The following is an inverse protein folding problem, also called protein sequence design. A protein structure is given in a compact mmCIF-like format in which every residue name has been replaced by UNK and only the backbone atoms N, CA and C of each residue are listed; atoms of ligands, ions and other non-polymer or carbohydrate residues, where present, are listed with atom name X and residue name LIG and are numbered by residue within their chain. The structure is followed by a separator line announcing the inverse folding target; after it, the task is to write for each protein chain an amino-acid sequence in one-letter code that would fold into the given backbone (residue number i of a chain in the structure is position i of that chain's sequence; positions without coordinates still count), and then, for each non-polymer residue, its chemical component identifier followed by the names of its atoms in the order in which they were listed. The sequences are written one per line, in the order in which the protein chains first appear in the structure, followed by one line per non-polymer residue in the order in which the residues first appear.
data_IF_207992969462
#
_entry.id   IF_207992969462
#
_cell.length_a   1.000
_cell.length_b   1.000
_cell.length_c   1.000
_cell.angle_alpha   90.00
_cell.angle_beta   90.00
_cell.angle_gamma   90.00
#
_symmetry.space_group_name_H-M   'P 1'
#
loop_
_entity.id
_entity.type
_entity.pdbx_description
1 polymer ?
#
# COMPACT_ATOMS: atom_id res chain seq x y z
N UNK A 1 4.79 -20.54 -1.76
CA UNK A 1 4.13 -21.27 -2.70
C UNK A 1 5.63 -21.23 -4.05
N UNK A 2 5.52 -22.38 -4.46
CA UNK A 2 5.91 -22.56 -6.10
C UNK A 2 4.92 -22.50 -7.05
N UNK A 3 5.16 -22.36 -7.98
CA UNK A 3 4.82 -22.47 -9.50
C UNK A 3 5.63 -22.66 -10.45
N UNK A 4 5.10 -24.02 -11.56
CA UNK A 4 6.14 -24.44 -12.39
C UNK A 4 5.22 -24.14 -13.86
N UNK A 5 6.00 -23.05 -14.30
CA UNK A 5 5.52 -22.65 -16.05
C UNK A 5 5.30 -23.94 -16.44
N UNK A 6 4.21 -23.63 -17.59
CA UNK A 6 4.47 -24.58 -18.63
C UNK A 6 5.59 -24.51 -20.01
N UNK A 7 5.96 -23.33 -19.70
CA UNK A 7 7.06 -22.86 -20.75
C UNK A 7 8.47 -21.69 -20.23
N UNK A 8 9.26 -22.25 -20.64
CA UNK A 8 10.66 -21.23 -19.35
C UNK A 8 10.42 -19.55 -20.14
N UNK A 9 10.98 -18.74 -19.20
CA UNK A 9 10.76 -17.26 -19.61
C UNK A 9 12.07 -17.38 -20.13
N UNK A 10 11.78 -16.87 -21.51
CA UNK A 10 13.77 -16.66 -22.19
C UNK A 10 14.50 -15.52 -22.01
N UNK A 11 15.99 -15.43 -21.77
CA UNK A 11 16.27 -14.71 -21.41
C UNK A 11 16.29 -12.99 -21.93
N UNK A 12 16.94 -12.14 -21.80
CA UNK A 12 16.85 -10.62 -22.56
C UNK A 12 15.60 -10.00 -22.58
N UNK A 13 14.52 -10.38 -21.50
CA UNK A 13 13.21 -9.86 -21.46
C UNK A 13 11.90 -10.45 -21.73
N UNK A 14 12.09 -11.66 -21.35
CA UNK A 14 10.96 -12.71 -21.67
C UNK A 14 10.05 -11.86 -20.12
N UNK A 15 8.79 -12.22 -20.33
CA UNK A 15 7.55 -12.02 -19.48
C UNK A 15 6.50 -13.14 -19.29
N UNK A 16 6.07 -12.69 -17.69
CA UNK A 16 5.17 -14.17 -17.61
C UNK A 16 4.00 -12.74 -16.75
N UNK A 17 3.05 -13.08 -16.48
CA UNK A 17 1.75 -12.49 -15.72
C UNK A 17 1.31 -13.55 -15.02
N UNK A 18 1.30 -13.62 -13.48
CA UNK A 18 0.73 -14.44 -12.64
C UNK A 18 -0.45 -13.28 -11.89
N UNK A 19 -1.51 -14.14 -11.93
CA UNK A 19 -3.05 -12.97 -10.49
C UNK A 19 -2.71 -14.26 -9.72
N UNK A 20 -3.06 -13.29 -8.66
CA UNK A 20 -3.31 -14.59 -7.35
C UNK A 20 -4.18 -14.06 -6.66
N UNK A 21 -5.37 -14.33 -5.76
CA UNK A 21 -6.40 -14.31 -4.90
C UNK A 21 -5.41 -14.84 -3.48
N UNK A 22 -5.54 -14.15 -2.98
CA UNK A 22 -4.80 -14.22 -1.15
C UNK A 22 -6.30 -13.23 -0.36
N UNK A 23 -6.13 -13.98 0.63
CA UNK A 23 -6.53 -13.49 2.47
C UNK A 23 -6.18 -13.49 3.14
N UNK A 24 -6.09 -12.55 4.64
CA UNK A 24 -5.56 -12.99 5.74
C UNK A 24 -6.16 -11.89 6.67
N UNK A 25 -5.69 -12.60 7.75
CA UNK A 25 -6.47 -11.60 9.34
C UNK A 25 -5.73 -10.71 9.14
N UNK A 26 -5.88 -9.81 9.41
CA UNK A 26 -4.84 -8.18 10.29
C UNK A 26 -4.23 -8.89 11.26
N UNK A 27 -3.08 -9.10 11.85
CA UNK A 27 -2.93 -9.31 13.60
C UNK A 27 -3.30 -7.94 14.16
N UNK A 28 -3.23 -8.43 15.47
CA UNK A 28 -3.05 -7.25 16.71
C UNK A 28 -1.58 -6.51 16.53
N UNK A 29 -1.10 -7.28 16.36
CA UNK A 29 0.33 -6.83 16.04
C UNK A 29 1.15 -8.17 15.13
N UNK A 30 1.89 -7.27 14.15
CA UNK A 30 2.66 -7.92 13.31
C UNK A 30 3.94 -7.80 13.19
N UNK A 31 4.99 -8.35 14.58
CA UNK A 31 6.52 -7.54 14.57
C UNK A 31 6.67 -6.24 13.50
N UNK A 32 6.16 -5.27 14.43
CA UNK A 32 6.58 -3.94 14.17
C UNK A 32 6.34 -3.59 13.18
N UNK A 33 5.52 -4.02 11.73
CA UNK A 33 5.21 -3.84 10.50
C UNK A 33 3.72 -4.04 10.06
N UNK A 34 2.82 -4.32 10.70
CA UNK A 34 1.39 -4.55 10.49
C UNK A 34 1.00 -4.74 11.35
N UNK A 35 -0.76 -4.19 11.32
CA UNK A 35 -0.82 -4.79 13.34
C UNK A 35 -2.57 -3.75 12.72
N UNK A 36 -3.19 -4.19 13.71
CA UNK A 36 -4.56 -3.09 13.92
C UNK A 36 -4.59 -2.86 15.49
N UNK A 37 -5.26 -1.63 16.07
CA UNK A 37 -5.57 -1.27 17.10
C UNK A 37 -6.52 -0.76 17.14
N UNK A 38 -7.30 -1.10 18.61
CA UNK A 38 -9.08 -0.68 18.80
C UNK A 38 -8.73 0.95 19.57
N UNK A 39 -8.36 2.15 18.65
CA UNK A 39 -8.88 3.19 19.43
C UNK A 39 -10.26 3.44 20.14
N UNK A 40 -10.12 5.25 20.52
CA UNK A 40 -11.65 5.41 21.46
C UNK A 40 -12.12 5.76 20.17
N UNK A 41 -11.84 5.92 18.98
CA UNK A 41 -12.93 6.43 18.18
C UNK A 41 -13.20 5.38 16.43
N UNK A 42 -12.56 3.84 16.74
CA UNK A 42 -12.53 3.01 16.25
C UNK A 42 -11.00 2.06 15.77
N UNK A 43 -11.06 1.52 14.87
CA UNK A 43 -10.06 0.15 14.47
C UNK A 43 -9.32 1.50 13.68
N UNK A 44 -7.88 1.58 13.92
CA UNK A 44 -6.93 1.94 12.87
C UNK A 44 -6.04 0.82 12.25
N UNK A 45 -5.38 0.49 11.13
CA UNK A 45 -4.78 -0.53 10.42
C UNK A 45 -3.46 0.33 10.05
N UNK A 46 -2.38 -0.73 10.23
CA UNK A 46 -0.66 -0.78 9.79
C UNK A 46 -0.79 -1.95 8.79
N UNK A 47 -0.33 -1.45 7.70
CA UNK A 47 -0.46 -2.87 6.59
C UNK A 47 1.14 -2.42 5.97
N UNK A 48 1.84 -3.06 5.90
CA UNK A 48 3.54 -3.51 5.36
C UNK A 48 3.52 -5.39 5.32
N UNK A 49 3.94 -5.54 3.46
CA UNK A 49 4.42 -6.74 3.62
C UNK A 49 3.12 -7.75 3.24
N UNK A 50 2.02 -7.41 2.82
CA UNK A 50 1.01 -7.75 2.75
C UNK A 50 0.00 -8.68 1.20
N UNK A 51 1.05 -8.47 0.45
CA UNK A 51 1.03 -9.08 -0.60
C UNK A 51 1.71 -10.46 -1.18
N UNK A 52 1.39 -11.47 -1.78
CA UNK A 52 2.31 -12.85 -2.29
C UNK A 52 3.35 -11.93 -3.31
N UNK A 53 5.25 -11.74 -3.11
CA UNK A 53 6.17 -11.44 -3.96
C UNK A 53 6.86 -12.45 -4.27
N UNK A 54 7.18 -12.37 -5.97
CA UNK A 54 7.99 -13.52 -6.19
C UNK A 54 9.48 -13.34 -5.54
N UNK A 55 10.41 -14.43 -4.72
CA UNK A 55 11.66 -14.23 -4.84
C UNK A 55 12.49 -13.90 -5.86
N UNK A 56 13.50 -13.27 -4.94
CA UNK A 56 14.42 -13.30 -5.92
C UNK A 56 15.60 -13.74 -6.68
N UNK A 57 15.73 -14.10 -7.90
CA UNK A 57 16.71 -14.72 -8.39
C UNK A 57 17.42 -14.02 -8.69
N UNK A 58 18.95 -14.24 -8.71
CA UNK A 58 20.30 -13.49 -9.00
C UNK A 58 20.92 -14.68 -9.33
N UNK A 59 22.13 -14.38 -9.93
CA UNK A 59 22.87 -14.99 -11.21
C UNK A 59 24.21 -15.80 -9.99
N UNK A 60 23.98 -15.50 -8.24
CA UNK A 60 24.91 -16.31 -7.97
C UNK A 60 24.11 -17.36 -7.42
N UNK A 61 23.21 -17.54 -6.60
CA UNK A 61 22.70 -18.94 -5.68
C UNK A 61 21.21 -18.48 -6.76
N UNK A 62 20.83 -18.11 -7.79
CA UNK A 62 19.71 -18.08 -8.23
C UNK A 62 18.61 -17.98 -7.90
N UNK A 63 17.15 -18.92 -7.64
CA UNK A 63 16.15 -18.03 -6.81
C UNK A 63 16.26 -18.28 -5.75
N UNK A 64 16.16 -17.20 -4.62
CA UNK A 64 16.72 -17.17 -2.87
C UNK A 64 14.96 -17.49 -2.49
N UNK A 65 14.64 -18.37 -1.91
CA UNK A 65 13.60 -18.75 -1.27
C UNK A 65 13.94 -18.98 0.37
N UNK A 66 14.56 -18.27 0.75
CA UNK A 66 14.81 -18.29 2.11
C UNK A 66 13.61 -17.92 2.94
N UNK A 67 13.34 -18.34 3.62
CA UNK A 67 11.94 -17.61 4.99
C UNK A 67 12.46 -16.67 5.37
N UNK A 68 11.61 -15.92 5.26
CA UNK A 68 11.63 -14.57 6.33
C UNK A 68 11.96 -14.60 7.74
N UNK A 69 12.66 -14.38 8.70
CA UNK A 69 12.85 -15.01 9.95
C UNK A 69 12.36 -13.64 11.22
N UNK A 70 11.64 -12.55 10.17
CA UNK A 70 11.05 -11.46 11.55
C UNK A 70 12.17 -10.81 11.41
N UNK A 71 13.19 -10.54 11.92
CA UNK A 71 14.33 -9.90 12.40
C UNK A 71 15.40 -9.19 11.02
N UNK A 72 15.38 -9.35 9.90
CA UNK A 72 15.86 -8.99 8.59
C UNK A 72 15.18 -7.68 8.01
N UNK A 73 15.63 -7.64 6.77
CA UNK A 73 14.93 -6.94 5.85
C UNK A 73 15.06 -7.99 4.61
N UNK A 74 14.50 -7.63 3.89
CA UNK A 74 13.80 -8.71 2.38
C UNK A 74 15.14 -8.54 1.38
N UNK A 75 15.74 -9.70 0.87
CA UNK A 75 15.70 -9.30 -0.21
C UNK A 75 15.14 -9.53 -1.38
N UNK A 76 14.93 -8.30 -1.92
CA UNK A 76 14.03 -7.77 -3.09
C UNK A 76 14.47 -6.94 -4.10
N UNK A 77 14.10 -7.34 -5.30
CA UNK A 77 13.76 -6.13 -6.56
C UNK A 77 13.10 -4.91 -6.23
N UNK A 78 13.62 -4.25 -7.43
CA UNK A 78 12.85 -2.99 -7.69
C UNK A 78 11.51 -3.28 -8.65
N UNK A 79 10.61 -2.33 -8.43
CA UNK A 79 9.10 -2.76 -9.47
C UNK A 79 8.69 -1.10 -9.56
N UNK A 80 7.39 -1.31 -10.40
CA UNK A 80 6.37 -0.17 -10.45
C UNK A 80 5.33 -1.03 -9.62
N UNK A 81 4.25 0.12 -9.20
CA UNK A 81 3.49 -0.71 -8.67
C UNK A 81 2.32 0.02 -8.99
N UNK A 82 1.18 -0.20 -9.09
CA UNK A 82 -0.38 0.13 -9.11
C UNK A 82 -1.01 -0.37 -7.95
N UNK A 83 -1.33 0.42 -7.30
CA UNK A 83 -2.18 0.09 -6.07
C UNK A 83 -3.89 0.58 -5.60
N UNK A 84 -4.72 -0.72 -5.78
CA UNK A 84 -5.84 0.12 -5.32
C UNK A 84 -6.23 -0.58 -3.86
N UNK A 85 -6.65 0.41 -3.22
CA UNK A 85 -7.69 0.08 -2.27
C UNK A 85 -8.82 0.78 -1.52
N UNK A 86 -9.69 -0.62 -1.16
CA UNK A 86 -11.11 -0.16 -1.39
C UNK A 86 -11.46 -0.41 0.01
N UNK A 87 -11.88 0.63 0.68
CA UNK A 87 -12.41 0.88 2.37
C UNK A 87 -13.64 1.15 2.85
N UNK A 88 -14.05 1.38 3.63
CA UNK A 88 -15.47 2.25 3.79
C UNK A 88 -14.87 3.50 4.15
N UNK A 89 -16.32 4.28 3.41
CA UNK A 89 -15.87 5.86 3.38
C UNK A 89 -15.68 6.70 4.57
N UNK A 90 -15.73 6.33 5.33
CA UNK A 90 -15.18 6.83 6.57
C UNK A 90 -13.85 7.00 6.99
N UNK A 91 -12.86 5.95 6.63
CA UNK A 91 -11.36 5.61 6.27
C UNK A 91 -10.81 6.83 5.43
N UNK A 92 -9.64 6.53 6.06
CA UNK A 92 -8.29 7.81 5.01
C UNK A 92 -7.45 6.54 4.83
N UNK A 93 -7.17 6.57 3.84
CA UNK A 93 -5.93 6.11 3.32
C UNK A 93 -4.65 6.59 3.41
N UNK A 94 -3.30 6.38 3.84
CA UNK A 94 -2.35 7.03 3.63
C UNK A 94 -1.23 6.25 2.98
N UNK A 95 -0.96 6.24 1.72
CA UNK A 95 -0.02 4.95 1.22
C UNK A 95 0.93 5.71 1.09
N UNK A 96 2.50 4.52 -0.10
CA UNK A 96 3.67 5.01 -0.29
C UNK A 96 2.88 5.45 -1.98
N UNK A 97 3.85 6.46 -1.94
CA UNK A 97 3.66 7.63 -3.90
C UNK A 97 3.00 8.37 -4.33
N UNK A 98 2.57 8.48 -5.68
CA UNK A 98 1.56 9.64 -5.35
C UNK A 98 0.13 8.54 -5.44
N UNK A 99 -0.88 9.87 -4.90
CA UNK A 99 -2.00 9.40 -4.46
C UNK A 99 -2.51 9.83 -6.46
N UNK A 100 -3.14 9.29 -6.72
CA UNK A 100 -4.01 9.55 -8.65
C UNK A 100 -5.26 9.77 -8.39
N UNK A 101 -6.18 9.64 -7.45
CA UNK A 101 -7.60 10.15 -7.61
C UNK A 101 -7.92 10.91 -6.26
N UNK A 102 -6.89 11.98 -5.59
CA UNK A 102 -7.51 12.69 -4.51
C UNK A 102 -9.17 13.67 -4.80
N UNK A 103 -9.10 14.21 -6.19
CA UNK A 103 -10.50 14.71 -6.76
C UNK A 103 -11.51 13.50 -5.73
N UNK A 104 -11.97 12.18 -5.87
CA UNK A 104 -12.48 11.32 -5.49
C UNK A 104 -12.74 10.76 -4.23
N UNK A 105 -11.51 10.83 -3.64
CA UNK A 105 -10.99 10.74 -2.05
C UNK A 105 -10.82 10.92 -1.49
N UNK A 106 -10.88 12.85 -1.11
CA UNK A 106 -10.86 13.82 -0.18
C UNK A 106 -11.59 15.24 -0.69
N UNK A 107 -12.35 15.64 0.60
CA UNK A 107 -12.46 16.82 0.18
C UNK A 107 -11.98 17.95 -0.40
N UNK A 108 -12.64 19.24 -1.19
CA UNK A 108 -11.88 19.98 -1.39
C UNK A 108 -11.25 20.66 -0.71
N UNK A 109 -11.16 21.02 0.73
CA UNK A 109 -10.72 21.77 1.81
C UNK A 109 -9.27 20.46 1.83
N UNK A 110 -9.28 19.66 1.86
CA UNK A 110 -8.19 18.51 1.51
C UNK A 110 -7.48 18.85 0.13
N UNK A 111 -8.08 18.51 -0.79
CA UNK A 111 -7.08 18.71 -1.75
C UNK A 111 -6.12 20.28 -2.16
N UNK A 112 -7.01 21.09 -1.62
CA UNK A 112 -6.25 22.28 -1.30
C UNK A 112 -5.14 22.25 -0.71
N UNK A 113 -5.45 21.79 0.01
CA UNK A 113 -4.15 21.21 1.11
C UNK A 113 -2.91 20.72 0.62
N UNK A 114 -3.62 19.60 -0.07
CA UNK A 114 -2.55 18.75 -0.47
C UNK A 114 -1.58 19.39 -1.76
N UNK A 115 -2.18 20.39 -2.30
CA UNK A 115 -1.52 20.79 -3.36
C UNK A 115 -0.40 22.11 -2.93
N UNK A 116 -1.35 22.30 -1.84
CA UNK A 116 -0.09 23.61 -0.77
C UNK A 116 0.99 22.33 -0.26
N UNK A 117 1.00 21.38 0.06
CA UNK A 117 1.49 20.66 0.61
C UNK A 117 2.85 20.24 -0.40
N UNK A 118 2.34 19.86 -1.82
CA UNK A 118 3.21 19.70 -2.61
C UNK A 118 4.57 20.56 -2.87
N UNK A 119 4.08 21.78 -2.53
CA UNK A 119 5.05 23.33 -2.91
C UNK A 119 5.68 23.63 -1.63
N UNK A 120 5.19 23.49 -0.47
CA UNK A 120 5.52 23.77 1.04
C UNK A 120 6.78 23.03 1.77
N UNK A 121 7.70 24.09 2.33
CA UNK A 121 8.64 23.88 3.25
C UNK A 121 8.29 23.81 4.49
N UNK A 122 6.94 24.54 4.51
CA UNK A 122 6.70 23.94 6.17
C UNK A 122 5.65 22.44 6.20
N UNK A 123 5.35 22.25 7.46
CA UNK A 123 4.42 21.34 7.70
C UNK A 123 2.59 21.39 7.39
N UNK A 124 2.29 20.75 6.34
CA UNK A 124 0.42 20.96 5.91
C UNK A 124 -0.19 19.85 6.44
N UNK A 125 -0.59 19.98 7.46
CA UNK A 125 -1.70 18.89 7.86
C UNK A 125 -2.73 19.15 6.71
N UNK A 126 -2.89 17.93 5.79
CA UNK A 126 -3.83 17.26 5.03
C UNK A 126 -5.57 17.45 5.55
N UNK A 127 -5.09 16.22 6.70
CA UNK A 127 -6.80 16.08 7.54
C UNK A 127 -5.85 16.17 8.96
N UNK A 128 -6.49 17.61 9.24
CA UNK A 128 -6.09 18.61 10.77
C UNK A 128 -7.14 17.15 11.77
N UNK A 129 -6.26 17.16 13.31
CA UNK A 129 -6.65 16.44 14.37
C UNK A 129 -7.68 16.77 14.88
N UNK A 130 -8.54 18.34 14.49
CA UNK A 130 -9.41 18.49 14.96
C UNK A 130 -10.97 18.17 13.69
N UNK A 131 -10.29 17.66 12.84
CA UNK A 131 -11.42 16.68 11.76
C UNK A 131 -11.80 15.82 12.19
N UNK A 132 -10.68 14.62 13.01
CA UNK A 132 -11.03 13.69 13.71
C UNK A 132 -12.14 13.19 13.60
N UNK A 133 -13.43 12.15 13.50
CA UNK A 133 -14.79 11.84 14.01
C UNK A 133 -15.77 13.03 13.05
N UNK A 134 -15.41 13.86 12.50
CA UNK A 134 -15.95 14.60 11.90
C UNK A 134 -16.83 14.13 10.88
N UNK A 135 -18.18 14.32 10.53
CA UNK A 135 -18.28 13.39 8.88
C UNK A 135 -18.11 14.42 7.77
N UNK A 136 -18.03 15.51 7.92
CA UNK A 136 -18.25 16.57 6.74
C UNK A 136 -16.60 16.73 6.86
N UNK A 137 -15.44 15.94 7.29
CA UNK A 137 -14.06 15.89 6.57
C UNK A 137 -13.90 14.28 6.15
N UNK A 138 -15.24 13.82 5.54
CA UNK A 138 -15.10 13.08 4.21
C UNK A 138 -16.16 13.51 2.87
N UNK A 139 -15.67 13.01 1.84
CA UNK A 139 -16.13 13.18 0.41
C UNK A 139 -17.82 12.56 1.07
N UNK A 140 -18.24 13.31 0.10
CA UNK A 140 -20.02 12.78 0.42
C UNK A 140 -20.38 12.05 -0.23
N UNK A 141 -20.93 10.89 0.11
CA UNK A 141 -21.49 9.40 -0.14
C UNK A 141 -21.92 8.55 0.85
N UNK A 142 -22.50 7.45 0.76
CA UNK A 142 -22.59 6.10 1.08
C UNK A 142 -21.65 4.77 1.56
N UNK A 143 -21.17 5.00 0.19
CA UNK A 143 -20.65 3.75 -0.40
C UNK A 143 -18.93 3.76 -0.01
N UNK A 144 -18.65 2.61 -0.11
CA UNK A 144 -16.71 2.80 -0.11
C UNK A 144 -15.84 3.56 -1.19
N UNK A 145 -15.06 4.14 -0.61
CA UNK A 145 -14.15 4.45 -1.54
C UNK A 145 -12.83 4.01 -1.85
N UNK A 146 -12.28 3.84 -3.08
CA UNK A 146 -11.11 3.60 -3.66
C UNK A 146 -10.16 4.56 -3.70
N UNK A 147 -8.68 4.45 -3.08
CA UNK A 147 -7.54 4.86 -3.18
C UNK A 147 -6.64 4.08 -4.36
N UNK A 148 -6.48 4.86 -5.35
CA UNK A 148 -5.33 4.69 -6.14
C UNK A 148 -3.83 5.78 -5.88
N UNK A 149 -3.05 4.57 -5.67
CA UNK A 149 -1.31 5.01 -5.38
C UNK A 149 -0.66 4.47 -6.82
N UNK A 150 0.29 5.33 -7.27
CA UNK A 150 1.15 4.79 -7.58
C UNK A 150 3.02 4.55 -7.25
N UNK A 151 3.36 4.08 -7.17
CA UNK A 151 4.89 3.84 -6.91
C UNK A 151 5.82 3.45 -8.09
N UNK A 152 6.81 4.35 -8.90
CA UNK A 152 7.49 4.56 -9.77
C UNK A 152 9.37 3.80 -8.84
N UNK A 153 9.79 2.24 -9.74
CA UNK A 153 11.03 2.03 -8.92
C UNK A 153 11.07 1.79 -7.52
N UNK A 154 10.10 1.38 -6.93
CA UNK A 154 10.39 1.17 -5.49
C UNK A 154 10.59 -0.11 -5.35
N UNK A 155 11.19 -0.31 -3.99
CA UNK A 155 11.40 -1.73 -3.29
C UNK A 155 10.27 -1.96 -2.27
N UNK A 156 9.51 -1.25 -2.04
CA UNK A 156 8.54 -1.47 -1.09
C UNK A 156 7.33 -0.38 -0.94
#
# INVERSE_FOLDING_TARGET
MRIDLENPIGPGGGRVELEFEWSFVVPEYGADRMGRYQGAQGWVYELAQWYPRMYVFDDVQGWNPLPYLGQGEFYLDYGDFDVEITVPGDFIVVGGGELLNPGEVLTQEQQRRLERARTSSETVAIVAANEVGNPRSRPAGQGPLTWRFRLSNARD
#
